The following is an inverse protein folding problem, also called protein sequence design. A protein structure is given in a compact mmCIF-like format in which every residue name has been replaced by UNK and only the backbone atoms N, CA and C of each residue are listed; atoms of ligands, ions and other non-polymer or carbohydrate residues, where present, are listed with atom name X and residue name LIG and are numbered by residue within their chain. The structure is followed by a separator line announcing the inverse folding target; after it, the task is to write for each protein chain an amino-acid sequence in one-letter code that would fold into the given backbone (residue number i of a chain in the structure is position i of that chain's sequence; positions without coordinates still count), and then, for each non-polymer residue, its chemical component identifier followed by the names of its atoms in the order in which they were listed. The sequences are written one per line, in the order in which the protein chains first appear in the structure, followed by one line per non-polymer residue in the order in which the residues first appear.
data_IF_142381944961
#
_entry.id   IF_142381944961
#
_cell.length_a   1.000
_cell.length_b   1.000
_cell.length_c   1.000
_cell.angle_alpha   90.00
_cell.angle_beta   90.00
_cell.angle_gamma   90.00
#
_symmetry.space_group_name_H-M   'P 1'
#
loop_
_entity.id
_entity.type
_entity.pdbx_description
1 polymer ?
#
# COMPACT_ATOMS: atom_id res chain seq x y z
N UNK A 1 3.36 -0.72 7.61
CA UNK A 1 2.29 -1.21 8.72
C UNK A 1 0.89 -1.64 8.01
N UNK A 2 0.07 -2.26 8.04
CA UNK A 2 -1.46 -2.24 7.34
C UNK A 2 -2.06 -1.41 8.00
N UNK A 3 -3.01 -0.71 7.37
CA UNK A 3 -4.23 0.12 7.43
C UNK A 3 -5.56 -0.78 8.04
N UNK A 4 -6.22 -0.46 8.70
CA UNK A 4 -7.11 -0.87 9.47
C UNK A 4 -8.36 -1.49 8.76
N UNK A 5 -7.96 -1.15 7.30
CA UNK A 5 -8.91 -1.94 6.08
C UNK A 5 -9.08 -3.06 5.61
N UNK A 6 -7.20 -3.42 6.24
CA UNK A 6 -6.54 -4.15 5.20
C UNK A 6 -5.97 -5.09 5.83
N UNK A 7 -6.43 -4.67 7.57
CA UNK A 7 -6.32 -5.85 8.72
C UNK A 7 -7.24 -6.84 8.50
N UNK A 8 -6.73 -8.20 8.79
CA UNK A 8 -7.82 -9.52 8.87
C UNK A 8 -7.14 -10.33 10.23
N UNK A 9 -8.78 -9.84 10.47
CA UNK A 9 -8.53 -10.90 12.04
C UNK A 9 -9.84 -11.43 12.27
N UNK A 10 -9.76 -12.81 12.85
CA UNK A 10 -11.56 -13.21 13.52
C UNK A 10 -11.26 -13.13 14.69
N UNK A 11 -12.56 -12.89 15.12
CA UNK A 11 -13.37 -13.19 16.94
C UNK A 11 -13.61 -14.20 16.99
N UNK A 12 -12.78 -15.22 17.83
CA UNK A 12 -13.40 -16.48 18.27
C UNK A 12 -13.19 -16.43 20.01
N UNK A 13 -13.97 -17.05 20.84
CA UNK A 13 -14.38 -16.63 22.26
C UNK A 13 -13.72 -16.52 22.58
N UNK A 14 -13.67 -14.41 22.48
CA UNK A 14 -13.31 -13.25 23.06
C UNK A 14 -11.53 -12.92 22.70
N UNK A 15 -10.84 -13.95 21.94
CA UNK A 15 -9.81 -13.58 21.31
C UNK A 15 -10.07 -13.39 19.81
N UNK A 16 -8.96 -12.52 19.59
CA UNK A 16 -8.60 -12.23 17.98
C UNK A 16 -7.56 -12.68 17.45
N UNK A 17 -7.56 -13.48 16.27
CA UNK A 17 -7.09 -14.00 15.83
C UNK A 17 -6.69 -13.48 14.50
N UNK A 18 -5.46 -12.93 14.47
CA UNK A 18 -4.53 -11.82 12.92
C UNK A 18 -4.99 -13.26 12.05
N UNK A 19 -4.86 -12.77 10.74
CA UNK A 19 -4.49 -13.89 9.64
C UNK A 19 -3.38 -14.16 9.50
N UNK A 20 -2.66 -15.85 9.52
CA UNK A 20 -1.43 -15.98 9.57
C UNK A 20 -1.05 -16.76 8.82
N UNK A 21 -0.24 -16.83 7.72
CA UNK A 21 0.26 -17.79 6.53
C UNK A 21 1.12 -18.59 7.03
N UNK A 22 0.94 -20.16 7.80
CA UNK A 22 1.39 -20.72 7.93
C UNK A 22 2.42 -21.80 6.86
N UNK A 23 3.33 -22.55 7.04
CA UNK A 23 4.05 -23.10 6.71
C UNK A 23 3.69 -24.67 6.13
N UNK A 24 2.06 -25.29 6.49
CA UNK A 24 1.54 -26.16 6.03
C UNK A 24 0.16 -25.91 5.08
N UNK A 25 0.03 -25.15 5.57
CA UNK A 25 -1.46 -24.58 4.84
C UNK A 25 -1.39 -23.83 3.69
N UNK A 26 -0.35 -22.94 3.66
CA UNK A 26 -0.13 -21.77 2.73
C UNK A 26 1.19 -22.00 2.46
N UNK A 27 1.83 -22.95 2.10
CA UNK A 27 2.96 -23.30 1.34
C UNK A 27 3.27 -22.48 -0.05
N UNK A 28 2.38 -22.80 -0.81
CA UNK A 28 1.95 -22.03 -2.28
C UNK A 28 2.44 -20.36 -2.18
N UNK A 29 1.99 -19.89 -0.99
CA UNK A 29 2.16 -18.28 -1.04
C UNK A 29 3.98 -18.13 -1.31
N UNK A 30 4.37 -19.48 -1.20
CA UNK A 30 6.20 -18.87 -1.34
C UNK A 30 6.04 -18.46 -3.18
N UNK A 31 5.51 -19.40 -3.94
CA UNK A 31 5.41 -19.33 -5.19
C UNK A 31 5.25 -17.91 -5.27
N UNK A 32 3.73 -17.59 -5.26
CA UNK A 32 3.17 -16.33 -5.20
C UNK A 32 4.17 -14.97 -5.05
N UNK A 33 4.64 -15.30 -3.53
CA UNK A 33 5.48 -14.41 -3.05
C UNK A 33 6.78 -14.20 -4.38
N UNK A 34 7.25 -15.23 -5.14
CA UNK A 34 8.28 -14.77 -5.94
C UNK A 34 7.62 -14.31 -7.24
N UNK A 35 6.50 -14.63 -7.55
CA UNK A 35 5.85 -14.17 -8.57
C UNK A 35 5.20 -12.34 -8.25
N UNK A 36 5.03 -12.30 -7.37
CA UNK A 36 4.59 -10.95 -6.83
C UNK A 36 6.04 -9.97 -7.04
N UNK A 37 7.19 -10.75 -6.38
CA UNK A 37 8.18 -9.82 -6.42
C UNK A 37 8.59 -9.31 -7.97
N UNK A 38 8.75 -10.26 -8.93
CA UNK A 38 9.05 -10.61 -9.74
C UNK A 38 8.50 -9.66 -10.59
N UNK A 39 7.15 -9.28 -10.67
CA UNK A 39 6.22 -8.49 -11.38
C UNK A 39 6.57 -6.94 -11.00
N UNK A 40 7.26 -6.36 -9.20
CA UNK A 40 7.88 -5.38 -9.08
C UNK A 40 9.09 -4.84 -9.95
N UNK A 41 9.65 -6.50 -10.35
CA UNK A 41 11.35 -6.32 -10.50
C UNK A 41 11.35 -5.77 -12.19
N UNK A 42 9.86 -6.48 -13.24
CA UNK A 42 10.10 -6.22 -13.98
C UNK A 42 9.34 -5.04 -14.68
N UNK A 43 8.74 -4.36 -13.64
CA UNK A 43 7.74 -3.31 -13.68
C UNK A 43 8.46 -2.08 -13.64
N UNK A 44 9.57 -1.75 -13.61
CA UNK A 44 10.46 -0.65 -13.31
C UNK A 44 9.54 0.36 -14.85
N UNK A 45 9.30 1.55 -14.25
CA UNK A 45 8.28 2.71 -15.20
C UNK A 45 6.87 2.31 -15.45
N UNK A 46 6.57 1.17 -15.03
CA UNK A 46 4.62 0.67 -14.92
C UNK A 46 4.19 1.54 -14.25
N UNK A 47 2.65 1.75 -14.32
CA UNK A 47 1.79 2.65 -13.30
C UNK A 47 1.59 1.85 -11.81
N UNK A 48 1.66 2.33 -11.03
CA UNK A 48 1.20 1.76 -9.75
C UNK A 48 0.10 0.69 -10.12
N UNK A 49 -1.21 1.23 -10.65
CA UNK A 49 -2.51 0.06 -10.92
C UNK A 49 -1.97 -0.90 -11.56
N UNK A 50 -1.33 -0.91 -12.69
CA UNK A 50 -1.13 -1.46 -13.15
C UNK A 50 -0.33 -2.97 -12.37
N UNK A 51 0.55 -2.67 -11.57
CA UNK A 51 0.94 -3.88 -10.77
C UNK A 51 0.09 -4.21 -10.00
N UNK A 52 -0.83 -3.86 -9.01
CA UNK A 52 -1.13 -4.07 -8.28
C UNK A 52 -2.78 -5.01 -8.91
N UNK A 53 -3.19 -4.77 -10.06
CA UNK A 53 -3.97 -5.43 -10.92
C UNK A 53 -2.72 -6.61 -11.53
N UNK A 54 -1.53 -6.73 -11.63
CA UNK A 54 -0.76 -8.23 -12.27
C UNK A 54 -1.06 -8.60 -10.55
N UNK A 55 -0.63 -7.75 -9.40
CA UNK A 55 -0.83 -8.57 -8.30
C UNK A 55 -2.40 -9.49 -7.90
N UNK A 56 -3.18 -8.83 -8.08
CA UNK A 56 -4.65 -9.44 -7.88
C UNK A 56 -4.51 -10.84 -9.14
N UNK A 57 -4.44 -10.96 -10.33
CA UNK A 57 -4.11 -11.77 -10.90
C UNK A 57 -3.41 -13.26 -10.56
N UNK A 58 -2.33 -13.17 -9.60
CA UNK A 58 -1.43 -14.06 -9.03
C UNK A 58 -2.43 -14.63 -7.72
N UNK A 59 -3.66 -13.47 -7.18
CA UNK A 59 -3.78 -13.96 -5.62
C UNK A 59 -5.55 -14.27 -6.36
N UNK A 60 -5.52 -14.59 -7.10
CA UNK A 60 -7.04 -14.72 -7.99
C UNK A 60 -6.86 -16.45 -8.38
N UNK A 61 -5.60 -16.64 -8.34
CA UNK A 61 -5.95 -18.37 -8.83
C UNK A 61 -6.42 -18.80 -7.57
N UNK A 62 -6.09 -18.30 -6.31
CA UNK A 62 -6.04 -19.04 -4.90
C UNK A 62 -8.09 -19.05 -4.96
N UNK A 63 -8.73 -19.77 -4.97
CA UNK A 63 -10.30 -19.43 -4.48
C UNK A 63 -10.66 -19.20 -2.97
N UNK A 64 -9.51 -19.61 -2.19
CA UNK A 64 -9.67 -19.28 -0.26
C UNK A 64 -8.97 -17.86 -0.03
N UNK A 65 -8.43 -17.29 -0.98
CA UNK A 65 -7.79 -15.88 -0.95
C UNK A 65 -8.78 -14.97 -0.56
N UNK A 66 -8.99 -14.14 0.83
CA UNK A 66 -9.48 -12.65 0.65
C UNK A 66 -9.12 -11.98 0.02
N UNK A 67 -10.26 -11.18 -0.76
CA UNK A 67 -9.73 -10.17 -1.46
C UNK A 67 -8.60 -8.89 -0.30
N UNK A 68 -9.07 -9.06 0.86
CA UNK A 68 -8.05 -8.06 1.42
C UNK A 68 -6.51 -8.22 1.39
N UNK A 69 -6.61 -9.51 1.09
CA UNK A 69 -4.80 -10.12 1.42
C UNK A 69 -4.15 -9.51 0.11
N UNK A 70 -5.01 -9.12 -0.89
CA UNK A 70 -4.24 -8.70 -2.30
C UNK A 70 -3.78 -7.08 -2.01
N UNK A 71 -4.89 -6.54 -1.27
CA UNK A 71 -4.38 -5.14 -1.01
C UNK A 71 -3.67 -4.94 0.19
N UNK A 72 -3.26 -6.32 1.37
CA UNK A 72 -2.40 -5.86 2.11
C UNK A 72 -0.81 -6.30 1.76
N UNK A 73 -0.63 -7.23 0.56
CA UNK A 73 0.23 -7.21 -0.46
C UNK A 73 0.51 -6.29 -1.03
N UNK A 74 -0.21 -5.68 -1.82
CA UNK A 74 0.16 -4.63 -2.35
C UNK A 74 0.67 -3.29 -1.64
N UNK A 75 0.40 -3.09 -0.75
CA UNK A 75 0.88 -1.87 0.83
C UNK A 75 2.17 -2.52 0.87
N UNK A 76 2.51 -4.16 1.34
CA UNK A 76 3.34 -4.50 1.81
C UNK A 76 4.86 -4.48 0.57
N UNK A 77 4.75 -4.48 -0.77
CA UNK A 77 5.87 -4.44 -1.71
C UNK A 77 5.80 -2.86 -2.07
N UNK A 78 4.84 -2.14 -2.07
CA UNK A 78 4.83 -0.59 -2.01
C UNK A 78 5.60 0.10 -1.18
N UNK A 79 5.39 -0.82 0.64
CA UNK A 79 6.38 0.31 1.43
C UNK A 79 7.74 0.01 0.76
N UNK A 80 8.41 -1.36 0.41
CA UNK A 80 9.43 -1.38 0.06
C UNK A 80 10.00 -0.79 -1.45
N UNK A 81 8.96 0.06 -2.40
CA UNK A 81 9.55 0.35 -3.82
C UNK A 81 9.12 2.30 -3.29
N UNK A 82 10.00 3.07 -4.50
CA UNK A 82 10.04 4.30 -4.59
C UNK A 82 9.18 4.65 -5.86
N UNK A 83 8.08 5.62 -5.63
CA UNK A 83 6.99 5.81 -7.05
C UNK A 83 7.60 7.28 -7.22
N UNK A 84 7.68 7.80 -8.50
CA UNK A 84 7.69 8.94 -9.07
C UNK A 84 5.72 9.52 -8.86
N UNK A 85 5.44 10.55 -7.79
CA UNK A 85 4.95 11.43 -7.91
C UNK A 85 4.21 12.39 -8.73
N UNK A 86 5.16 12.40 -9.44
CA UNK A 86 5.47 13.64 -10.46
C UNK A 86 5.50 15.37 -9.45
N UNK A 87 4.67 16.34 -10.28
CA UNK A 87 4.45 18.05 -9.98
C UNK A 87 3.12 17.92 -9.91
N UNK A 88 2.55 18.02 -9.00
CA UNK A 88 1.16 17.99 -9.09
C UNK A 88 0.97 19.69 -9.21
N UNK A 89 1.23 20.75 -8.98
CA UNK A 89 0.96 21.98 -9.63
C UNK A 89 0.90 22.18 -10.88
N UNK A 90 2.23 21.37 -11.81
CA UNK A 90 2.11 21.67 -12.79
C UNK A 90 1.19 20.78 -13.52
N UNK A 91 0.82 19.74 -12.94
CA UNK A 91 0.27 18.76 -13.87
C UNK A 91 -1.50 19.35 -13.62
N UNK A 92 -1.73 20.34 -12.37
CA UNK A 92 -3.29 20.31 -12.13
C UNK A 92 -3.27 21.73 -13.39
N UNK A 93 -1.98 22.78 -13.67
CA UNK A 93 -2.27 23.58 -14.24
C UNK A 93 -2.43 23.13 -16.25
N UNK A 94 -1.58 22.25 -16.46
CA UNK A 94 -1.53 21.11 -17.73
C UNK A 94 -3.24 21.09 -17.65
N UNK A 95 -3.87 20.05 -16.55
CA UNK A 95 -5.25 20.10 -16.77
C UNK A 95 -6.41 20.98 -17.16
N UNK A 96 -6.04 22.18 -16.59
CA UNK A 96 -6.76 23.37 -16.61
C UNK A 96 -6.73 23.73 -18.15
N UNK A 97 -5.44 23.40 -18.60
CA UNK A 97 -5.05 24.22 -20.06
C UNK A 97 -5.71 23.47 -20.88
N UNK A 98 -5.53 22.20 -21.19
CA UNK A 98 -6.54 20.97 -22.10
C UNK A 98 -7.64 21.03 -21.94
N UNK A 99 -8.55 21.05 -20.84
CA UNK A 99 -9.81 21.60 -21.23
C UNK A 99 -10.16 22.70 -20.63
N UNK A 100 -9.95 23.83 -20.95
CA UNK A 100 -10.52 25.05 -21.69
C UNK A 100 -9.84 25.28 -22.75
N UNK A 101 -9.12 24.51 -23.24
CA UNK A 101 -9.00 24.19 -25.10
C UNK A 101 -10.24 23.61 -25.35
N UNK A 102 -10.61 21.93 -24.82
CA UNK A 102 -11.08 21.87 -25.38
C UNK A 102 -12.82 22.06 -24.96
N UNK A 103 -12.81 22.85 -24.05
CA UNK A 103 -14.15 23.91 -23.66
C UNK A 103 -14.49 24.63 -25.13
N UNK A 104 -13.26 25.25 -25.30
CA UNK A 104 -13.45 25.87 -26.87
C UNK A 104 -14.08 25.46 -27.89
N UNK A 105 -13.99 24.05 -27.87
CA UNK A 105 -14.55 23.16 -29.05
C UNK A 105 -15.63 22.62 -28.79
N UNK A 106 -16.06 22.53 -28.18
CA UNK A 106 -17.43 21.96 -27.67
C UNK A 106 -18.83 22.43 -28.31
N UNK A 107 -19.73 21.05 -29.25
CA UNK A 107 -19.72 19.64 -28.21
C UNK A 107 -18.70 19.30 -28.82
N UNK A 108 -18.01 18.55 -28.66
CA UNK A 108 -16.92 17.29 -28.82
C UNK A 108 -17.85 15.70 -28.64
N UNK A 109 -18.06 15.63 -30.30
CA UNK A 109 -18.82 14.38 -30.47
C UNK A 109 -17.80 13.22 -31.27
N UNK A 110 -18.49 11.84 -31.32
CA UNK A 110 -17.76 11.06 -32.18
C UNK A 110 -18.34 11.03 -33.97
N UNK A 111 -19.18 10.87 -33.94
CA UNK A 111 -19.74 11.14 -35.05
C UNK A 111 -19.88 12.77 -35.18
N UNK A 112 -20.14 13.50 -36.42
CA UNK A 112 -19.75 14.85 -36.47
C UNK A 112 -21.49 15.05 -37.53
N UNK A 113 -22.52 15.43 -36.74
CA UNK A 113 -23.78 15.60 -37.37
C UNK A 113 -24.16 17.07 -37.67
N UNK A 114 -23.82 17.90 -37.29
CA UNK A 114 -23.78 19.29 -37.25
C UNK A 114 -22.67 20.21 -38.03
N UNK A 115 -22.37 21.19 -38.51
CA UNK A 115 -21.23 22.33 -38.96
C UNK A 115 -20.84 22.93 -36.93
N UNK A 116 -21.21 22.72 -35.80
CA UNK A 116 -20.81 23.09 -35.15
C UNK A 116 -20.38 22.10 -33.97
N UNK A 117 -20.37 20.80 -34.79
CA UNK A 117 -19.70 19.38 -34.54
C UNK A 117 -18.47 19.51 -34.22
N UNK A 118 -17.65 19.33 -33.45
CA UNK A 118 -16.12 19.06 -33.01
C UNK A 118 -15.70 17.23 -32.75
N UNK A 119 -14.89 16.78 -34.06
CA UNK A 119 -14.29 15.38 -33.85
C UNK A 119 -13.31 15.35 -32.56
N UNK A 120 -13.74 14.53 -31.46
CA UNK A 120 -12.98 14.42 -30.47
C UNK A 120 -11.38 13.66 -30.60
N UNK A 121 -11.01 13.41 -31.61
CA UNK A 121 -9.78 12.80 -32.80
C UNK A 121 -9.06 13.84 -32.37
N UNK A 122 -9.70 15.04 -33.60
CA UNK A 122 -9.00 16.17 -34.15
C UNK A 122 -8.24 17.36 -32.74
N UNK A 123 -9.44 17.42 -32.09
CA UNK A 123 -9.24 18.09 -30.70
C UNK A 123 -8.50 17.33 -29.98
N UNK A 124 -8.15 16.26 -29.74
CA UNK A 124 -7.04 15.36 -28.97
C UNK A 124 -5.74 15.87 -29.46
N UNK A 125 -5.85 15.95 -30.76
CA UNK A 125 -4.58 16.05 -31.91
C UNK A 125 -4.14 17.38 -31.57
N UNK A 126 -4.60 18.23 -32.00
CA UNK A 126 -5.03 19.90 -32.12
C UNK A 126 -4.08 20.31 -30.67
N UNK A 127 -4.70 19.41 -29.50
CA UNK A 127 -4.57 20.25 -28.14
C UNK A 127 -2.87 19.39 -27.88
N UNK A 128 -2.90 18.01 -28.23
CA UNK A 128 -1.52 18.01 -28.49
C UNK A 128 -0.18 18.05 -28.75
N UNK A 129 -0.80 18.70 -30.14
CA UNK A 129 0.37 19.58 -30.92
C UNK A 129 0.56 20.98 -29.92
N UNK A 130 -0.64 21.31 -29.45
CA UNK A 130 -0.35 23.26 -29.14
C UNK A 130 0.63 22.69 -27.77
N UNK A 131 0.61 21.81 -26.55
CA UNK A 131 1.22 21.42 -25.88
C UNK A 131 2.50 20.80 -26.41
N UNK A 132 3.18 20.49 -27.53
CA UNK A 132 4.19 19.75 -28.02
C UNK A 132 4.81 18.98 -27.78
N UNK A 133 3.21 17.12 -27.63
CA UNK A 133 3.33 15.53 -27.48
C UNK A 133 2.60 14.84 -27.86
N UNK A 134 2.19 14.15 -27.98
CA UNK A 134 1.27 12.93 -28.71
C UNK A 134 -0.16 12.94 -27.56
N UNK A 135 -1.15 12.77 -28.00
CA UNK A 135 -1.66 12.75 -27.02
C UNK A 135 -2.15 11.32 -26.20
N UNK A 136 -1.20 10.12 -26.28
CA UNK A 136 -0.97 9.15 -25.74
C UNK A 136 -0.02 9.70 -24.52
N UNK A 137 1.14 10.33 -24.78
CA UNK A 137 1.91 11.28 -23.32
C UNK A 137 0.92 11.90 -22.35
N UNK A 138 0.24 12.69 -23.27
CA UNK A 138 -0.35 13.79 -22.69
C UNK A 138 -1.43 13.53 -21.66
N UNK A 139 -2.18 12.56 -21.84
CA UNK A 139 -2.87 11.52 -21.45
C UNK A 139 -2.61 10.86 -19.97
N UNK A 140 -1.00 10.24 -20.23
CA UNK A 140 -0.43 9.67 -18.87
C UNK A 140 -0.45 10.74 -18.10
N UNK A 141 0.65 12.07 -18.66
CA UNK A 141 1.05 13.53 -17.88
C UNK A 141 -0.28 14.15 -16.85
N UNK A 142 -1.51 14.30 -17.52
CA UNK A 142 -2.42 14.46 -16.99
C UNK A 142 -3.13 14.14 -15.31
N UNK A 143 -2.39 13.06 -15.55
CA UNK A 143 -3.23 12.19 -14.04
C UNK A 143 -2.13 12.01 -13.23
N UNK A 144 -0.47 12.17 -13.72
CA UNK A 144 0.69 11.94 -12.91
C UNK A 144 0.71 11.83 -11.97
N UNK A 145 -0.16 13.33 -10.94
CA UNK A 145 -0.69 12.95 -9.65
C UNK A 145 -1.42 12.35 -8.87
N UNK A 146 -2.02 11.45 -9.48
CA UNK A 146 -3.22 10.76 -9.08
C UNK A 146 -1.97 9.30 -8.48
N UNK A 147 -2.35 8.95 -6.96
CA UNK A 147 -1.25 8.02 -6.57
C UNK A 147 -1.77 6.71 -6.95
N UNK A 148 -2.19 6.43 -8.15
CA UNK A 148 -2.54 5.11 -8.85
C UNK A 148 -1.67 5.03 -10.14
N UNK A 149 -1.48 6.31 -10.97
CA UNK A 149 -0.69 6.50 -11.94
C UNK A 149 0.77 6.79 -11.48
N UNK A 150 1.43 6.71 -10.50
CA UNK A 150 2.73 6.82 -9.85
C UNK A 150 3.26 5.95 -10.36
N UNK A 151 4.80 6.56 -11.19
CA UNK A 151 5.47 5.08 -11.77
C UNK A 151 6.35 4.31 -11.04
N UNK A 152 6.43 3.85 -10.75
CA UNK A 152 7.52 2.43 -10.16
C UNK A 152 9.22 3.38 -10.78
N UNK A 153 9.84 3.70 -9.65
CA UNK A 153 11.08 4.07 -9.79
C UNK A 153 12.23 3.25 -9.63
N UNK A 154 11.67 2.78 -8.35
CA UNK A 154 12.97 1.33 -7.55
C UNK A 154 12.22 0.65 -6.86
N UNK A 155 12.63 -0.42 -6.83
CA UNK A 155 11.72 -1.06 -5.91
C UNK A 155 13.16 -2.58 -5.13
N UNK A 156 13.20 -2.36 -4.03
CA UNK A 156 13.78 -2.91 -2.99
C UNK A 156 13.82 -4.50 -2.47
N UNK A 157 14.08 -5.19 -3.55
CA UNK A 157 13.89 -6.81 -3.34
C UNK A 157 13.96 -7.39 -2.23
N UNK A 158 12.81 -8.18 -1.16
CA UNK A 158 13.16 -8.71 0.09
C UNK A 158 14.49 -9.43 -0.47
N UNK A 159 15.45 -10.02 0.41
CA UNK A 159 16.76 -10.94 0.73
C UNK A 159 16.12 -12.03 0.38
N UNK A 160 14.77 -12.56 0.91
CA UNK A 160 14.24 -14.60 0.77
C UNK A 160 12.84 -14.01 0.40
N UNK A 161 12.37 -15.33 -0.77
CA UNK A 161 10.99 -15.32 -0.69
C UNK A 161 9.92 -15.20 0.55
N UNK A 162 10.76 -16.09 1.71
CA UNK A 162 10.01 -15.65 2.64
C UNK A 162 9.76 -14.51 3.43
N UNK A 163 10.47 -13.74 3.36
CA UNK A 163 10.24 -12.72 4.20
C UNK A 163 9.50 -11.94 4.16
N UNK A 164 9.08 -11.41 2.51
CA UNK A 164 7.65 -11.34 2.49
C UNK A 164 6.56 -12.21 3.25
N UNK A 165 6.21 -12.45 3.18
CA UNK A 165 5.41 -13.89 4.12
C UNK A 165 5.49 -13.24 5.70
N UNK A 166 7.19 -13.33 6.30
CA UNK A 166 7.03 -13.27 7.37
C UNK A 166 6.78 -11.75 7.61
N UNK A 167 6.36 -10.73 6.51
CA UNK A 167 6.42 -9.46 7.06
C UNK A 167 4.84 -9.26 6.72
N UNK A 168 4.07 -9.94 5.96
CA UNK A 168 2.47 -10.36 6.28
C UNK A 168 2.10 -10.69 7.68
N UNK A 169 2.79 -11.94 8.46
CA UNK A 169 2.08 -11.75 9.48
C UNK A 169 2.44 -11.17 10.68
N UNK A 170 3.69 -10.34 10.68
CA UNK A 170 4.08 -9.10 11.73
C UNK A 170 3.13 -7.92 11.33
N UNK A 171 3.22 -7.85 9.97
CA UNK A 171 1.85 -6.15 9.77
C UNK A 171 0.26 -6.87 10.07
N UNK A 172 0.38 -8.31 10.10
CA UNK A 172 -1.01 -8.19 10.23
C UNK A 172 -1.26 -8.48 11.96
N UNK A 173 -0.45 -9.40 12.33
CA UNK A 173 -0.13 -8.69 14.15
C UNK A 173 0.24 -7.25 14.35
N UNK A 174 1.03 -7.01 13.81
CA UNK A 174 0.52 -5.22 13.88
C UNK A 174 -0.74 -4.32 14.14
N UNK A 175 -1.49 -4.51 13.21
CA UNK A 175 -2.61 -4.30 12.79
C UNK A 175 -3.92 -4.69 13.72
N UNK A 176 -3.33 -5.97 14.03
CA UNK A 176 -4.53 -6.41 15.38
C UNK A 176 -4.19 -5.28 16.91
N UNK A 177 -2.51 -5.33 16.73
CA UNK A 177 -2.27 -4.68 18.28
C UNK A 177 -2.27 -3.45 18.25
N UNK A 178 -2.65 -2.58 16.97
CA UNK A 178 -2.73 -1.00 16.97
C UNK A 178 -3.73 -0.76 18.21
N UNK A 179 -4.75 -1.68 18.34
CA UNK A 179 -6.37 -1.25 18.75
C UNK A 179 -6.08 -1.66 20.25
N UNK A 180 -5.16 -2.37 20.50
CA UNK A 180 -4.62 -2.65 21.83
C UNK A 180 -4.46 -1.81 22.90
N UNK A 181 -5.72 -2.10 24.52
CA UNK A 181 -5.31 -1.17 25.31
C UNK A 181 -4.05 -1.55 26.24
N UNK A 182 -3.96 -2.63 26.19
CA UNK A 182 -2.60 -3.00 26.97
C UNK A 182 -1.31 -3.86 26.09
N UNK A 183 -0.38 -4.32 26.40
CA UNK A 183 0.45 -5.28 25.98
C UNK A 183 1.22 -5.95 26.69
N UNK A 184 1.14 -7.29 27.20
CA UNK A 184 1.94 -7.68 27.81
C UNK A 184 3.21 -8.58 27.25
N UNK A 185 4.01 -8.36 27.66
CA UNK A 185 5.30 -9.57 26.82
C UNK A 185 6.24 -10.17 27.78
N UNK A 186 6.14 -11.33 27.76
CA UNK A 186 7.01 -12.23 28.77
C UNK A 186 8.32 -12.66 27.86
N UNK A 187 9.15 -11.86 28.39
CA UNK A 187 11.06 -12.01 27.97
C UNK A 187 11.43 -13.36 29.01
N UNK A 188 11.69 -14.04 28.31
CA UNK A 188 12.30 -15.14 29.17
C UNK A 188 14.38 -15.18 28.61
N UNK A 189 14.11 -14.38 27.78
CA UNK A 189 15.93 -13.86 27.10
C UNK A 189 15.71 -12.58 26.49
N UNK A 190 16.81 -11.96 25.72
CA UNK A 190 17.10 -10.53 25.95
C UNK A 190 16.24 -9.33 25.99
N UNK A 191 15.60 -9.92 27.01
CA UNK A 191 15.19 -8.69 27.89
C UNK A 191 15.40 -7.17 27.58
N UNK A 192 16.60 -7.15 28.23
CA UNK A 192 17.50 -5.89 27.82
C UNK A 192 17.46 -5.53 26.18
N UNK A 193 17.53 -5.77 25.53
CA UNK A 193 16.98 -5.10 24.14
C UNK A 193 15.75 -5.01 23.81
N UNK A 194 14.25 -5.33 24.51
CA UNK A 194 13.15 -5.17 24.46
C UNK A 194 12.89 -3.69 25.31
N UNK A 195 13.60 -4.18 26.09
CA UNK A 195 14.05 -2.47 27.24
C UNK A 195 14.52 -1.80 26.58
N UNK A 196 15.47 -1.97 25.64
CA UNK A 196 16.11 -0.75 25.14
C UNK A 196 15.02 0.02 24.46
N UNK A 197 14.51 -1.09 23.04
CA UNK A 197 13.86 -0.87 21.91
C UNK A 197 12.12 -0.06 22.76
N UNK A 198 11.61 -0.35 23.32
CA UNK A 198 10.86 -0.01 24.45
C UNK A 198 10.91 1.57 24.99
N UNK A 199 12.00 1.98 25.49
CA UNK A 199 12.31 3.01 26.07
C UNK A 199 12.90 3.32 24.94
N UNK A 200 13.68 3.42 23.54
CA UNK A 200 14.48 4.16 22.49
C UNK A 200 12.30 4.75 21.67
N UNK A 201 11.63 3.90 21.90
CA UNK A 201 10.09 4.38 21.63
C UNK A 201 9.41 4.91 22.28
N UNK A 202 10.05 5.67 23.73
CA UNK A 202 9.33 6.04 24.39
C UNK A 202 7.82 5.54 25.15
N UNK A 203 8.06 3.86 25.20
CA UNK A 203 6.77 3.99 25.67
C UNK A 203 7.07 3.98 26.52
N UNK A 204 5.63 4.33 27.90
CA UNK A 204 5.43 4.01 28.85
C UNK A 204 5.00 2.35 29.31
N UNK A 205 6.01 1.89 30.13
CA UNK A 205 6.17 0.70 30.54
C UNK A 205 6.09 0.34 32.17
N UNK A 206 5.64 -0.71 32.53
CA UNK A 206 6.05 -1.47 33.68
C UNK A 206 6.92 -2.77 34.14
N UNK A 207 7.36 -3.19 34.26
CA UNK A 207 8.34 -4.13 34.59
C UNK A 207 8.35 -4.85 35.85
N UNK A 208 7.95 -6.15 35.96
CA UNK A 208 7.78 -7.01 37.23
C UNK A 208 8.95 -8.06 36.47
N UNK A 209 9.45 -8.66 37.63
CA UNK A 209 10.68 -10.24 37.45
C UNK A 209 9.55 -11.12 37.48
N UNK A 210 9.58 -12.57 37.09
CA UNK A 210 9.10 -13.66 36.66
C UNK A 210 10.00 -14.94 36.94
N UNK A 211 9.67 -15.91 37.28
CA UNK A 211 10.47 -17.11 37.47
C UNK A 211 11.46 -17.29 36.31
N UNK A 212 11.14 -17.18 34.88
CA UNK A 212 11.57 -17.46 34.00
C UNK A 212 11.85 -16.27 33.03
N UNK A 213 11.99 -14.97 33.70
CA UNK A 213 12.70 -13.21 33.10
C UNK A 213 12.20 -12.61 33.99
N UNK A 214 11.39 -11.77 32.41
CA UNK A 214 10.66 -10.55 32.86
C UNK A 214 9.88 -10.74 32.45
N UNK A 215 8.54 -10.23 33.09
CA UNK A 215 7.23 -9.53 31.86
C UNK A 215 7.55 -8.02 32.44
N UNK A 216 7.04 -7.76 30.73
CA UNK A 216 7.00 -6.05 30.51
C UNK A 216 5.60 -5.70 30.33
N UNK A 217 5.04 -5.11 30.50
CA UNK A 217 3.63 -4.36 30.39
C UNK A 217 3.59 -2.99 29.46
N UNK A 218 3.64 -3.10 28.44
CA UNK A 218 3.72 -1.40 27.85
C UNK A 218 1.92 -1.30 27.58
N UNK A 219 1.80 -0.13 28.34
CA UNK A 219 0.56 0.81 27.80
C UNK A 219 0.26 0.63 26.48
N UNK A 220 -0.64 0.01 26.11
CA UNK A 220 -1.34 0.03 24.00
C UNK A 220 -1.42 1.34 23.65
N UNK A 221 -1.31 1.77 22.21
CA UNK A 221 -1.96 3.10 22.09
C UNK A 221 -3.41 3.33 22.01
N UNK A 222 -4.54 2.89 22.82
CA UNK A 222 -5.48 3.01 23.07
C UNK A 222 -5.48 3.36 24.44
N UNK A 223 -4.80 3.44 25.33
CA UNK A 223 -4.17 3.41 27.01
C UNK A 223 -4.85 4.80 27.61
N UNK A 224 -4.29 5.33 26.30
CA UNK A 224 -4.01 7.15 26.91
C UNK A 224 -5.35 7.51 26.34
N UNK A 225 -5.62 8.38 27.25
CA UNK A 225 -7.12 9.49 27.27
C UNK A 225 -6.78 10.21 26.34
N UNK A 226 -7.54 9.93 25.15
CA UNK A 226 -7.57 11.02 23.77
C UNK A 226 -6.15 10.64 23.20
N UNK A 227 -6.46 9.50 22.05
CA UNK A 227 -6.14 10.54 20.59
C UNK A 227 -5.18 10.25 20.43
N UNK A 228 -3.62 9.51 20.52
CA UNK A 228 -2.36 9.78 19.79
C UNK A 228 -2.33 8.46 19.34
N UNK A 229 -2.64 8.81 18.11
CA UNK A 229 -2.39 7.85 17.01
C UNK A 229 -0.95 7.30 16.96
N UNK A 230 0.28 8.80 17.48
CA UNK A 230 1.28 8.63 16.91
C UNK A 230 1.91 7.32 17.92
N UNK A 231 1.36 7.41 18.96
CA UNK A 231 2.34 6.25 20.46
C UNK A 231 2.21 4.73 19.92
N UNK A 232 1.27 4.31 18.87
CA UNK A 232 1.44 3.02 17.96
C UNK A 232 2.16 2.94 16.72
N UNK A 233 2.69 3.97 16.51
CA UNK A 233 3.74 4.23 15.60
C UNK A 233 5.39 3.54 15.97
N UNK A 234 5.43 3.51 16.69
CA UNK A 234 7.07 3.70 17.68
C UNK A 234 7.15 2.20 17.58
#
# INVERSE_FOLDING_TARGET
MLTKELAIASYVDGQVLPDRLSRNKHAHYIDYAKEMCQVYRSGIGTMRKTLHQEIQKILEADPECPIRRVGAFCKLLDDRSEFDAGKPKTTAQLRQRVFRQAAALHPLVANVESVLDHMYLDVQDKIAQSENTTWQDLKQQLFSDIIEHHRLTKFNEPENDTDLLARYNVAQTQAALFDARQIVVEATGDWKAILRYAKLAQLMHRIEPIPSGYRITLDGPASILRGTHRYGFQ
#
